data_IF_739619154165
#
_entry.id   IF_739619154165
#
_cell.length_a   1.000
_cell.length_b   1.000
_cell.length_c   1.000
_cell.angle_alpha   90.00
_cell.angle_beta   90.00
_cell.angle_gamma   90.00
#
_symmetry.space_group_name_H-M   'P 1'
#
loop_
_entity.id
_entity.type
_entity.pdbx_description
1 polymer ?
#
# COMPACT_ATOMS: atom_id res chain seq x y z
N UNK A 1 -1.13 -5.10 -10.12
CA UNK A 1 -0.62 -4.73 -9.18
C UNK A 1 0.36 -3.36 -8.85
N UNK A 2 0.27 -3.01 -7.03
CA UNK A 2 0.74 -1.78 -7.26
C UNK A 2 2.36 -1.88 -7.81
N UNK A 3 2.25 -0.37 -7.60
CA UNK A 3 3.83 0.08 -7.91
C UNK A 3 4.97 -0.11 -6.45
N UNK A 4 4.33 0.31 -5.37
CA UNK A 4 4.42 -0.25 -4.19
C UNK A 4 4.26 -0.94 -3.41
N UNK A 5 4.80 -2.04 -2.60
CA UNK A 5 4.38 -3.13 -1.75
C UNK A 5 4.91 -2.96 -0.15
N UNK A 6 3.88 -1.96 0.47
CA UNK A 6 4.42 -1.43 2.19
C UNK A 6 3.89 -2.75 2.74
N UNK A 7 4.52 -3.21 3.85
CA UNK A 7 4.12 -4.61 4.84
C UNK A 7 2.97 -3.43 5.53
N UNK A 8 2.05 -4.41 6.35
CA UNK A 8 1.38 -3.87 6.96
C UNK A 8 2.10 -3.72 8.04
N UNK A 9 1.49 -3.24 9.12
CA UNK A 9 2.41 -3.08 10.85
C UNK A 9 2.61 -4.57 11.24
N UNK A 10 1.32 -5.66 11.09
CA UNK A 10 1.73 -6.59 11.78
C UNK A 10 2.66 -7.68 11.10
N UNK A 11 2.26 -7.43 9.87
CA UNK A 11 3.45 -8.04 9.33
C UNK A 11 5.03 -7.69 9.53
N UNK A 12 5.22 -6.32 9.69
CA UNK A 12 6.54 -5.85 9.97
C UNK A 12 7.06 -6.14 11.57
N UNK A 13 5.79 -6.56 12.31
CA UNK A 13 6.21 -7.05 13.21
C UNK A 13 6.56 -8.36 13.25
N UNK A 14 6.23 -9.17 12.93
CA UNK A 14 6.32 -10.57 12.62
C UNK A 14 8.06 -10.68 11.76
N UNK A 15 8.14 -9.62 10.58
CA UNK A 15 9.65 -9.67 10.19
C UNK A 15 10.85 -9.06 11.35
N UNK A 16 10.29 -8.32 12.08
CA UNK A 16 11.53 -7.92 13.82
C UNK A 16 11.17 -9.51 14.05
N UNK A 17 10.47 -10.06 14.35
CA UNK A 17 11.03 -11.33 15.65
C UNK A 17 11.33 -12.47 14.57
N UNK A 18 11.20 -12.41 13.32
CA UNK A 18 12.09 -13.36 12.64
C UNK A 18 13.30 -13.61 12.82
N UNK A 19 13.88 -14.75 13.16
CA UNK A 19 15.18 -15.49 13.15
C UNK A 19 15.88 -16.26 12.39
N UNK A 20 17.35 -16.19 11.67
CA UNK A 20 17.49 -17.09 10.95
C UNK A 20 18.81 -17.08 10.62
N UNK A 21 19.68 -17.83 10.22
CA UNK A 21 21.27 -17.78 10.25
C UNK A 21 21.58 -17.95 8.91
N UNK A 22 21.87 -17.40 7.72
CA UNK A 22 22.28 -16.12 7.82
C UNK A 22 20.54 -15.40 7.70
N UNK A 23 20.28 -14.36 8.12
CA UNK A 23 19.51 -13.08 8.16
C UNK A 23 20.16 -11.91 6.94
N UNK A 24 20.12 -12.06 5.60
CA UNK A 24 20.43 -11.22 4.69
C UNK A 24 19.35 -9.85 4.58
N UNK A 25 19.78 -8.68 4.68
CA UNK A 25 18.89 -7.38 4.41
C UNK A 25 19.80 -7.41 3.33
N UNK A 26 18.92 -6.62 2.15
CA UNK A 26 19.41 -5.97 0.61
C UNK A 26 18.56 -4.54 0.72
N UNK A 27 19.08 -3.33 0.91
CA UNK A 27 18.36 -2.22 0.62
C UNK A 27 18.69 -1.48 -0.75
N UNK A 28 18.33 -1.23 -2.07
CA UNK A 28 18.89 -0.58 -2.84
C UNK A 28 18.14 0.18 -3.36
N UNK A 29 18.43 1.60 -4.01
CA UNK A 29 17.60 2.32 -4.79
C UNK A 29 17.03 1.52 -6.33
N UNK A 30 16.08 2.07 -6.43
CA UNK A 30 15.11 1.47 -7.49
C UNK A 30 14.54 3.11 -8.50
N UNK A 31 13.89 2.50 -9.81
CA UNK A 31 13.30 2.67 -10.37
C UNK A 31 12.63 2.77 -11.32
N UNK A 32 11.04 3.21 -11.34
CA UNK A 32 10.28 2.67 -12.09
C UNK A 32 10.33 2.85 -13.67
N UNK A 33 11.68 3.62 -14.36
CA UNK A 33 11.63 3.59 -15.54
C UNK A 33 12.28 2.38 -16.17
N UNK A 34 12.02 1.65 -16.80
CA UNK A 34 12.49 0.69 -17.71
C UNK A 34 13.55 0.41 -18.10
N UNK A 35 14.35 1.38 -18.66
CA UNK A 35 15.75 1.77 -19.07
C UNK A 35 16.57 1.86 -17.87
N UNK A 36 16.30 1.93 -16.19
CA UNK A 36 17.29 1.26 -15.40
C UNK A 36 17.18 0.46 -15.18
N UNK A 37 16.32 -0.26 -14.93
CA UNK A 37 16.31 -1.60 -14.51
C UNK A 37 17.48 -2.61 -14.96
N UNK A 38 18.11 -2.52 -15.89
CA UNK A 38 19.49 -3.37 -16.07
C UNK A 38 20.36 -3.15 -15.29
N UNK A 39 20.80 -1.63 -14.98
CA UNK A 39 21.74 -1.21 -13.79
C UNK A 39 21.23 -1.47 -12.80
N UNK A 40 20.05 -1.64 -11.91
CA UNK A 40 19.48 -1.90 -10.44
C UNK A 40 19.76 -3.18 -10.66
N UNK A 41 19.84 -4.37 -11.62
CA UNK A 41 19.93 -5.83 -11.57
C UNK A 41 21.51 -5.92 -11.24
N UNK A 42 22.29 -4.99 -11.58
CA UNK A 42 23.52 -5.03 -11.75
C UNK A 42 23.94 -4.86 -10.44
N UNK A 43 23.41 -3.57 -10.23
CA UNK A 43 23.84 -3.33 -8.47
C UNK A 43 23.42 -4.28 -7.29
N UNK A 44 22.13 -4.43 -7.84
CA UNK A 44 21.39 -5.79 -7.32
C UNK A 44 22.81 -7.42 -6.70
N UNK A 45 23.13 -7.44 -8.18
CA UNK A 45 24.08 -8.58 -7.97
C UNK A 45 25.46 -8.24 -7.12
N UNK A 46 25.86 -7.46 -7.06
CA UNK A 46 27.25 -6.68 -6.60
C UNK A 46 26.80 -6.41 -4.84
N UNK A 47 25.62 -6.27 -4.63
CA UNK A 47 25.31 -6.56 -3.13
C UNK A 47 25.07 -7.59 -2.57
N UNK A 48 24.79 -8.31 -3.83
CA UNK A 48 24.33 -10.31 -3.07
C UNK A 48 26.16 -10.42 -2.94
N UNK A 49 26.63 -10.50 -4.02
CA UNK A 49 28.04 -10.53 -3.97
C UNK A 49 28.69 -10.04 -2.06
N UNK A 50 28.35 -8.87 -1.88
CA UNK A 50 28.46 -8.43 -0.75
C UNK A 50 28.57 -9.18 0.42
N UNK A 51 27.19 -9.73 0.53
CA UNK A 51 26.52 -10.29 1.63
C UNK A 51 27.00 -11.53 1.83
N UNK A 52 26.89 -12.70 0.15
CA UNK A 52 28.36 -13.47 0.54
C UNK A 52 29.17 -13.64 1.05
N UNK A 53 30.34 -12.76 0.89
CA UNK A 53 31.51 -12.13 2.18
C UNK A 53 31.22 -11.80 2.66
N UNK A 54 30.35 -11.05 3.70
CA UNK A 54 30.07 -10.92 4.62
C UNK A 54 29.60 -12.15 5.55
N UNK A 55 28.48 -12.76 4.93
CA UNK A 55 28.11 -14.13 5.72
C UNK A 55 29.61 -15.19 5.81
N UNK A 56 30.58 -15.39 4.79
CA UNK A 56 31.81 -15.86 4.66
C UNK A 56 32.91 -15.59 6.23
N UNK A 57 32.92 -14.52 6.16
CA UNK A 57 33.68 -13.52 7.26
C UNK A 57 32.91 -13.90 8.63
N UNK A 58 31.80 -13.76 8.62
CA UNK A 58 31.25 -14.16 9.89
C UNK A 58 31.15 -16.28 10.02
N UNK A 59 32.18 -16.65 9.32
CA UNK A 59 31.80 -18.34 9.29
C UNK A 59 30.64 -18.74 9.52
N UNK A 60 29.90 -18.56 8.75
CA UNK A 60 28.20 -19.17 8.27
C UNK A 60 28.58 -20.30 7.73
N UNK A 61 27.87 -21.21 7.77
CA UNK A 61 27.92 -22.68 7.08
C UNK A 61 27.87 -22.45 5.68
N UNK A 62 28.14 -23.40 4.60
CA UNK A 62 28.41 -22.72 3.19
C UNK A 62 26.66 -23.44 3.38
N UNK A 63 26.05 -24.21 3.11
CA UNK A 63 24.67 -24.59 2.64
C UNK A 63 23.70 -23.45 2.94
N UNK A 64 23.68 -23.19 4.07
CA UNK A 64 23.07 -21.97 4.44
C UNK A 64 22.99 -20.55 4.02
N UNK A 65 24.43 -20.45 3.54
CA UNK A 65 24.44 -19.21 2.91
C UNK A 65 24.22 -19.42 1.40
N UNK A 66 24.44 -20.73 0.88
CA UNK A 66 23.90 -20.62 -0.58
C UNK A 66 22.19 -21.01 -0.26
N UNK A 67 21.83 -21.28 0.09
CA UNK A 67 20.13 -21.37 0.23
C UNK A 67 19.55 -20.47 0.41
N UNK A 68 20.00 -19.05 0.96
CA UNK A 68 19.64 -17.44 1.29
C UNK A 68 20.04 -16.93 -0.10
N UNK A 69 21.16 -17.05 -0.37
CA UNK A 69 21.36 -16.16 -1.61
C UNK A 69 20.87 -16.64 -3.03
N UNK A 70 20.87 -18.45 -2.85
CA UNK A 70 19.75 -18.86 -4.44
C UNK A 70 18.54 -17.78 -4.30
N UNK A 71 17.67 -17.77 -3.32
CA UNK A 71 16.79 -16.85 -3.25
C UNK A 71 16.86 -15.63 -3.52
N UNK A 72 17.31 -14.92 -3.04
CA UNK A 72 17.92 -13.82 -3.55
C UNK A 72 18.15 -13.45 -5.34
N UNK A 73 19.21 -14.23 -5.99
CA UNK A 73 19.30 -14.53 -7.13
C UNK A 73 18.09 -15.00 -7.87
N UNK A 74 17.05 -15.54 -7.37
CA UNK A 74 15.88 -15.90 -8.16
C UNK A 74 15.59 -14.59 -8.68
N UNK A 75 15.45 -13.46 -7.50
CA UNK A 75 14.78 -12.05 -7.97
C UNK A 75 15.54 -11.48 -9.11
N UNK A 76 16.66 -11.92 -9.43
CA UNK A 76 16.98 -11.03 -10.37
C UNK A 76 16.36 -11.83 -11.86
N UNK A 77 16.02 -12.90 -11.78
CA UNK A 77 15.52 -13.39 -12.75
C UNK A 77 13.89 -13.01 -12.97
N UNK A 78 13.39 -12.72 -11.89
CA UNK A 78 11.93 -12.01 -12.08
C UNK A 78 11.40 -11.38 -12.41
N UNK A 79 10.73 -11.38 -13.62
CA UNK A 79 10.19 -10.23 -14.59
C UNK A 79 9.03 -9.51 -14.36
N UNK A 80 8.53 -10.16 -13.92
CA UNK A 80 7.22 -9.37 -13.14
C UNK A 80 7.42 -8.52 -12.04
N UNK A 81 8.72 -9.20 -10.81
CA UNK A 81 8.92 -8.01 -10.09
C UNK A 81 9.07 -6.73 -10.25
N UNK A 82 10.49 -6.87 -11.37
CA UNK A 82 11.32 -5.62 -12.50
C UNK A 82 9.89 -4.88 -12.84
N UNK A 83 8.58 -5.99 -13.45
CA UNK A 83 8.00 -4.80 -14.08
C UNK A 83 7.10 -3.73 -13.66
N UNK A 84 6.94 -3.89 -12.41
CA UNK A 84 6.83 -3.14 -11.53
C UNK A 84 7.42 -2.70 -10.47
N UNK A 85 8.62 -1.24 -10.52
CA UNK A 85 9.32 -0.83 -9.99
C UNK A 85 8.86 0.71 -9.02
N UNK A 86 9.11 0.98 -7.79
CA UNK A 86 9.18 1.84 -7.19
C UNK A 86 10.67 2.66 -7.08
N UNK A 87 10.43 3.43 -6.39
CA UNK A 87 12.27 4.12 -6.01
C UNK A 87 13.27 3.90 -5.26
N UNK A 88 12.64 2.31 -4.74
CA UNK A 88 13.63 1.52 -3.70
C UNK A 88 13.31 0.22 -3.96
N UNK A 89 13.80 -0.61 -3.31
CA UNK A 89 14.04 -2.12 -3.10
C UNK A 89 14.46 -2.73 -2.02
N UNK A 90 13.61 -3.05 -1.15
CA UNK A 90 14.25 -4.12 0.04
C UNK A 90 14.26 -5.68 -0.38
N UNK A 91 15.45 -6.64 0.04
CA UNK A 91 14.89 -7.66 0.21
C UNK A 91 15.75 -8.47 1.56
N UNK A 92 14.85 -9.77 1.99
CA UNK A 92 15.28 -9.55 3.42
C UNK A 92 14.94 -11.59 3.14
N UNK A 93 15.59 -12.08 2.72
CA UNK A 93 16.34 -13.57 2.93
C UNK A 93 17.13 -14.01 3.62
N UNK A 94 16.78 -15.62 3.55
CA UNK A 94 17.08 -16.63 4.95
C UNK A 94 17.19 -17.88 4.29
N UNK A 95 17.36 -18.76 4.30
CA UNK A 95 17.41 -20.04 3.87
C UNK A 95 15.83 -20.67 3.17
N UNK A 96 15.40 -20.20 4.30
CA UNK A 96 13.44 -21.03 4.39
C UNK A 96 12.84 -20.23 3.35
N UNK A 97 13.05 -18.89 3.70
CA UNK A 97 12.17 -17.63 2.86
C UNK A 97 12.79 -16.52 2.26
N UNK A 98 12.18 -16.03 1.58
CA UNK A 98 12.63 -14.82 0.95
C UNK A 98 10.86 -13.50 1.04
N UNK A 99 11.19 -12.14 1.57
CA UNK A 99 10.57 -11.70 1.32
C UNK A 99 11.05 -10.04 0.53
N UNK A 100 10.47 -9.54 -0.50
CA UNK A 100 10.32 -8.31 -1.03
C UNK A 100 9.71 -7.23 -1.20
N UNK A 101 10.34 -5.99 -0.92
CA UNK A 101 9.17 -4.53 -1.10
C UNK A 101 9.58 -4.02 -1.53
N UNK A 102 8.61 -2.81 -2.06
CA UNK A 102 8.90 -2.02 -3.29
C UNK A 102 8.44 -0.45 -2.50
N UNK A 103 9.48 0.19 -2.22
CA UNK A 103 9.26 1.10 -1.31
C UNK A 103 9.30 2.75 -2.25
N UNK A 104 8.56 4.04 -1.55
CA UNK A 104 8.69 5.13 -2.35
C UNK A 104 9.85 6.02 -1.45
N UNK A 105 9.99 5.71 -0.62
CA UNK A 105 11.43 6.49 -0.35
C UNK A 105 12.74 5.90 -0.96
N UNK A 106 13.86 6.92 -0.83
CA UNK A 106 14.64 6.44 -1.66
C UNK A 106 16.00 6.33 -0.50
N UNK A 107 16.13 4.70 -0.45
CA UNK A 107 17.56 3.77 0.21
C UNK A 107 17.96 4.43 -0.51
N UNK A 108 19.73 4.13 0.43
CA UNK A 108 20.88 3.83 0.38
C UNK A 108 20.92 2.14 -0.25
N UNK A 109 21.90 2.11 -0.79
CA UNK A 109 22.04 0.63 -1.69
C UNK A 109 23.31 0.09 -0.39
N UNK A 110 22.95 -1.04 -0.08
CA UNK A 110 23.71 -1.78 1.32
C UNK A 110 23.31 -3.04 1.41
N UNK A 111 24.22 -3.44 2.19
CA UNK A 111 23.59 -5.87 2.23
C UNK A 111 24.41 -5.69 3.71
N UNK A 112 23.48 -6.24 4.11
CA UNK A 112 23.59 -6.68 5.57
C UNK A 112 23.36 -8.18 5.97
N UNK A 113 24.21 -8.78 6.94
CA UNK A 113 24.25 -10.20 7.42
C UNK A 113 24.00 -10.03 8.59
N UNK A 114 23.14 -10.94 9.60
CA UNK A 114 22.91 -11.21 10.89
C UNK A 114 21.95 -12.58 11.05
N UNK A 115 21.76 -12.50 12.91
CA UNK A 115 20.84 -13.85 12.90
C UNK A 115 19.34 -12.88 12.35
N UNK A 116 18.88 -11.89 12.19
CA UNK A 116 17.76 -11.50 12.14
C UNK A 116 17.72 -10.21 11.19
N UNK A 117 16.57 -9.74 10.49
CA UNK A 117 16.14 -8.74 9.24
C UNK A 117 16.69 -7.45 9.67
N UNK A 118 17.26 -6.50 9.31
CA UNK A 118 17.58 -5.24 9.34
C UNK A 118 16.26 -4.45 8.77
N UNK A 119 15.03 -4.31 9.79
CA UNK A 119 13.85 -3.92 9.26
C UNK A 119 13.89 -2.19 9.35
N UNK A 120 14.94 -1.33 9.44
CA UNK A 120 15.28 -0.13 9.79
C UNK A 120 14.92 0.66 8.59
N UNK A 121 15.31 -0.04 7.23
CA UNK A 121 14.74 0.21 6.00
C UNK A 121 13.15 0.49 5.69
N UNK A 122 12.35 -0.50 6.78
CA UNK A 122 11.29 -0.46 6.10
C UNK A 122 9.96 -0.03 7.13
N UNK A 123 11.00 0.53 8.16
CA UNK A 123 10.16 1.13 9.31
C UNK A 123 9.75 2.66 8.76
N UNK A 124 10.63 3.38 7.88
CA UNK A 124 10.60 5.08 7.45
C UNK A 124 9.49 5.01 6.44
N UNK A 125 9.29 3.86 5.37
CA UNK A 125 8.47 3.71 4.72
C UNK A 125 6.98 3.64 5.35
N UNK A 126 6.98 2.81 6.22
CA UNK A 126 5.66 2.47 6.98
C UNK A 126 5.08 3.95 7.62
N UNK A 127 6.48 4.96 8.60
CA UNK A 127 5.78 5.88 9.32
C UNK A 127 5.00 7.09 8.22
N UNK A 128 5.85 7.41 6.72
CA UNK A 128 5.25 8.20 6.10
C UNK A 128 4.83 7.01 4.73
N UNK A 129 3.30 6.73 4.77
CA UNK A 129 2.97 6.26 3.15
C UNK A 129 2.84 7.29 2.47
N UNK A 130 3.47 7.23 1.83
CA UNK A 130 4.01 8.57 0.21
C UNK A 130 2.32 8.20 -0.54
N UNK A 131 1.61 8.05 0.20
CA UNK A 131 0.00 7.69 -0.91
C UNK A 131 -1.12 8.22 -0.08
N UNK A 132 -2.06 8.76 -0.31
CA UNK A 132 -3.34 9.02 0.20
C UNK A 132 -4.19 8.70 -0.48
N UNK A 133 -5.49 8.42 -0.21
CA UNK A 133 -7.23 8.20 -0.56
C UNK A 133 -7.63 9.05 -0.50
N UNK A 134 -8.47 9.74 -1.56
CA UNK A 134 -9.06 10.67 -1.96
C UNK A 134 -10.74 10.06 -2.26
N UNK A 135 -11.97 10.09 -1.08
CA UNK A 135 -13.17 9.82 -1.44
C UNK A 135 -13.80 11.06 -1.89
N UNK A 136 -14.47 11.00 -2.83
CA UNK A 136 -15.26 12.07 -2.98
C UNK A 136 -16.84 11.54 -3.34
N UNK A 137 -17.43 12.18 -2.67
CA UNK A 137 -19.11 12.26 -2.25
C UNK A 137 -20.11 13.05 -2.97
N UNK A 138 -20.71 12.58 -3.06
CA UNK A 138 -21.90 13.50 -4.00
C UNK A 138 -23.35 13.02 -4.05
N UNK A 139 -24.26 13.70 -4.95
CA UNK A 139 -25.79 13.17 -4.63
C UNK A 139 -25.56 12.06 -5.84
N UNK A 140 -24.68 12.25 -7.02
CA UNK A 140 -24.82 11.42 -8.29
C UNK A 140 -24.16 10.17 -7.76
N UNK A 141 -23.04 10.01 -6.60
CA UNK A 141 -22.35 8.64 -6.35
C UNK A 141 -21.21 9.26 -5.30
N UNK A 142 -20.46 7.66 -4.95
CA UNK A 142 -19.09 8.13 -4.44
C UNK A 142 -18.19 7.23 -5.12
N UNK A 143 -16.76 7.97 -5.09
CA UNK A 143 -15.77 7.47 -5.25
C UNK A 143 -14.11 7.20 -4.75
N UNK A 144 -13.92 6.57 -4.82
CA UNK A 144 -12.52 6.19 -4.02
C UNK A 144 -11.03 6.33 -5.27
N UNK A 145 -10.75 7.42 -4.59
CA UNK A 145 -8.97 7.19 -5.88
C UNK A 145 -8.14 7.25 -4.85
N UNK A 146 -7.08 6.54 -5.29
CA UNK A 146 -5.58 6.49 -4.81
C UNK A 146 -4.89 7.61 -5.37
N UNK A 147 -3.49 8.13 -4.87
CA UNK A 147 -2.42 8.23 -5.31
C UNK A 147 -1.42 8.05 -4.63
N UNK A 148 -0.15 7.98 -5.36
CA UNK A 148 1.20 7.80 -4.46
C UNK A 148 2.08 8.61 -5.22
N UNK A 149 3.24 8.41 -4.50
CA UNK A 149 4.25 9.22 -4.76
C UNK A 149 5.19 8.78 -6.02
N UNK A 150 4.58 7.35 -6.31
CA UNK A 150 5.20 6.55 -7.58
C UNK A 150 4.21 6.11 -8.57
N UNK A 151 2.95 6.32 -8.47
CA UNK A 151 2.06 6.13 -9.45
C UNK A 151 0.85 7.17 -9.08
N UNK A 152 0.61 7.70 -10.63
CA UNK A 152 -0.77 8.59 -10.76
C UNK A 152 -2.27 8.01 -9.88
N UNK A 153 -2.98 8.64 -10.11
CA UNK A 153 -4.83 8.81 -10.25
C UNK A 153 -4.73 6.85 -10.03
N UNK A 154 -5.42 6.27 -9.14
CA UNK A 154 -5.98 5.28 -9.45
C UNK A 154 -7.50 4.93 -8.89
N UNK A 155 -8.39 4.43 -9.44
CA UNK A 155 -9.85 4.63 -8.97
C UNK A 155 -10.39 3.17 -8.38
N UNK A 156 -10.48 2.99 -7.30
CA UNK A 156 -11.09 2.04 -6.53
C UNK A 156 -12.48 1.71 -6.65
N UNK A 157 -12.61 0.53 -6.92
CA UNK A 157 -14.42 0.33 -7.12
C UNK A 157 -15.04 0.25 -5.64
N UNK A 158 -15.73 0.87 -6.12
CA UNK A 158 -16.79 1.62 -4.41
C UNK A 158 -17.79 0.45 -4.47
N UNK A 159 -18.19 -0.55 -4.35
CA UNK A 159 -19.53 -1.21 -3.94
C UNK A 159 -20.85 -0.62 -3.67
N UNK A 160 -21.29 0.64 -4.22
CA UNK A 160 -22.07 1.06 -3.36
C UNK A 160 -23.68 0.06 -3.53
N UNK A 161 -24.71 0.41 -2.59
CA UNK A 161 -25.96 -0.36 -2.99
C UNK A 161 -27.09 0.10 -4.35
N UNK A 162 -27.35 -0.08 -5.42
CA UNK A 162 -27.94 0.59 -6.49
C UNK A 162 -28.51 1.41 -6.16
N UNK A 163 -29.59 1.57 -4.59
CA UNK A 163 -30.63 2.46 -4.50
C UNK A 163 -29.97 3.72 -4.51
N UNK A 164 -28.75 3.74 -3.56
CA UNK A 164 -27.76 5.27 -3.30
C UNK A 164 -28.01 6.22 -4.15
N UNK A 165 -28.42 6.22 -5.51
CA UNK A 165 -28.94 7.68 -5.83
C UNK A 165 -30.43 7.68 -6.01
N UNK A 166 -31.52 6.91 -5.92
CA UNK A 166 -32.40 7.61 -5.09
C UNK A 166 -32.39 8.15 -3.95
N UNK A 167 -31.54 7.44 -2.87
CA UNK A 167 -31.41 8.68 -1.84
C UNK A 167 -31.59 10.08 -1.50
N UNK A 168 -30.93 11.06 -2.65
CA UNK A 168 -31.00 11.79 -3.10
C UNK A 168 -31.59 12.71 -4.00
N UNK A 169 -32.18 11.53 -4.44
CA UNK A 169 -33.30 12.36 -5.73
C UNK A 169 -34.51 12.94 -5.78
N UNK A 170 -35.16 12.76 -4.03
CA UNK A 170 -36.63 13.37 -3.86
C UNK A 170 -36.59 14.71 -2.96
N UNK A 171 -35.25 15.71 -3.33
CA UNK A 171 -35.63 17.12 -3.24
C UNK A 171 -35.81 18.30 -4.29
N UNK A 172 -36.53 17.27 -5.55
CA UNK A 172 -36.74 18.29 -6.71
C UNK A 172 -37.86 18.24 -7.35
N UNK A 173 -39.21 17.62 -6.38
CA UNK A 173 -40.40 17.59 -7.61
C UNK A 173 -41.39 18.48 -6.70
N UNK A 174 -41.05 20.11 -7.44
CA UNK A 174 -42.25 20.72 -7.37
C UNK A 174 -43.43 19.51 -8.08
N UNK A 175 -44.74 19.79 -6.78
CA UNK A 175 -46.16 19.60 -6.40
C UNK A 175 -45.89 17.71 -6.79
N UNK A 176 -46.80 17.43 -6.37
CA UNK A 176 -48.56 16.35 -6.12
C UNK A 176 -48.02 15.09 -6.08
N UNK A 177 -47.43 14.13 -5.16
CA UNK A 177 -48.75 12.98 -5.34
C UNK A 177 -48.69 12.29 -4.05
N UNK A 178 -49.88 12.84 -3.51
CA UNK A 178 -50.68 12.28 -1.75
C UNK A 178 -49.42 10.79 -1.01
N UNK A 179 -48.83 10.93 -0.57
CA UNK A 179 -48.97 9.98 0.69
C UNK A 179 -48.45 10.47 2.04
N UNK A 180 -48.52 10.53 3.24
CA UNK A 180 -47.93 11.28 4.36
C UNK A 180 -47.11 10.32 5.02
N UNK A 181 -45.73 9.79 4.87
CA UNK A 181 -44.58 9.91 5.40
C UNK A 181 -44.23 11.19 5.87
N UNK A 182 -43.22 10.89 6.81
CA UNK A 182 -42.75 11.83 8.02
C UNK A 182 -41.94 12.88 7.35
N UNK A 183 -42.48 13.60 6.61
CA UNK A 183 -41.93 14.34 5.75
C UNK A 183 -40.98 15.75 6.42
N UNK A 184 -39.93 15.60 7.17
CA UNK A 184 -39.70 16.84 7.99
C UNK A 184 -38.04 16.83 7.85
N UNK A 185 -37.23 18.08 7.97
CA UNK A 185 -35.90 17.99 8.27
C UNK A 185 -35.27 17.04 8.71
N UNK A 186 -35.42 16.38 9.60
CA UNK A 186 -35.25 14.85 10.04
C UNK A 186 -35.28 13.83 9.26
N UNK A 187 -35.89 13.87 8.29
CA UNK A 187 -36.42 12.15 7.27
C UNK A 187 -35.02 12.46 6.06
N UNK A 188 -34.78 13.42 5.89
CA UNK A 188 -33.65 13.96 4.83
C UNK A 188 -32.11 13.51 5.24
N UNK A 189 -32.15 14.30 6.31
CA UNK A 189 -30.83 13.98 7.91
C UNK A 189 -30.40 12.80 7.81
N UNK A 190 -31.94 11.72 8.23
CA UNK A 190 -31.41 10.20 8.56
C UNK A 190 -31.20 9.90 7.54
N UNK A 191 -31.43 9.87 5.95
CA UNK A 191 -30.95 9.22 5.17
C UNK A 191 -29.81 9.85 4.13
N UNK A 192 -29.31 11.14 3.93
CA UNK A 192 -28.16 11.41 4.47
C UNK A 192 -26.52 10.62 5.15
N UNK A 193 -26.98 10.95 6.52
CA UNK A 193 -26.77 10.07 7.58
C UNK A 193 -26.30 8.84 7.26
N UNK A 194 -26.82 7.86 6.70
CA UNK A 194 -27.42 6.70 6.23
C UNK A 194 -26.19 6.31 5.05
N UNK A 195 -26.40 7.16 4.25
CA UNK A 195 -25.26 6.73 3.04
C UNK A 195 -24.47 7.15 2.90
N UNK A 196 -24.06 8.43 3.51
CA UNK A 196 -22.72 8.53 4.34
C UNK A 196 -21.87 7.48 5.07
N UNK A 197 -22.95 6.75 5.71
CA UNK A 197 -22.01 5.22 6.88
C UNK A 197 -22.15 4.43 5.91
N UNK A 198 -23.05 4.04 4.98
CA UNK A 198 -22.76 3.09 4.29
C UNK A 198 -21.32 3.35 3.65
N UNK A 199 -21.38 4.69 2.42
CA UNK A 199 -20.16 4.97 2.19
C UNK A 199 -18.61 4.86 3.21
N UNK A 200 -18.67 5.46 4.35
CA UNK A 200 -17.23 5.04 5.41
C UNK A 200 -17.83 3.48 5.57
N UNK A 201 -18.21 2.47 5.69
CA UNK A 201 -18.22 1.23 5.67
C UNK A 201 -17.31 0.52 4.74
N UNK A 202 -18.07 0.95 3.42
CA UNK A 202 -17.08 0.65 2.11
C UNK A 202 -15.53 0.92 2.25
N UNK A 203 -15.17 2.55 2.53
CA UNK A 203 -13.91 3.27 2.47
C UNK A 203 -13.07 2.06 3.16
N UNK A 204 -13.73 1.86 4.79
CA UNK A 204 -12.78 1.26 5.56
C UNK A 204 -12.41 -0.01 5.53
N UNK A 205 -13.08 -0.86 4.42
CA UNK A 205 -12.81 -2.11 3.96
C UNK A 205 -11.48 -2.10 2.97
N UNK A 206 -11.52 -0.50 2.25
CA UNK A 206 -10.70 -0.93 1.05
C UNK A 206 -9.54 0.03 1.62
N UNK A 207 -9.48 1.14 2.33
CA UNK A 207 -8.39 1.30 2.51
C UNK A 207 -7.45 1.17 3.90
N UNK A 208 -6.63 0.92 4.18
CA UNK A 208 -5.65 0.70 5.36
C UNK A 208 -5.57 1.84 6.23
N UNK A 209 -5.62 1.72 7.65
CA UNK A 209 -5.72 2.14 8.56
C UNK A 209 -4.99 2.98 9.09
N UNK A 210 -3.18 2.66 8.32
CA UNK A 210 -2.48 3.22 8.77
C UNK A 210 -2.34 4.53 7.03
N UNK A 211 -3.23 5.08 6.48
CA UNK A 211 -2.99 5.55 5.01
C UNK A 211 -3.79 7.24 5.80
N UNK A 212 -3.48 8.64 5.00
CA UNK A 212 -4.64 9.13 4.85
C UNK A 212 -5.59 9.17 4.41
N UNK A 213 -6.94 9.66 4.17
CA UNK A 213 -8.52 9.71 3.78
C UNK A 213 -8.73 11.25 3.47
N UNK A 214 -8.38 12.17 2.64
CA UNK A 214 -9.26 13.38 2.08
C UNK A 214 -10.43 12.70 1.79
N UNK A 215 -11.32 13.25 2.18
CA UNK A 215 -12.59 13.97 2.14
C UNK A 215 -13.37 15.10 1.21
N UNK A 216 -13.54 14.71 0.11
CA UNK A 216 -14.42 15.84 -1.28
C UNK A 216 -15.59 15.71 -1.04
N UNK A 217 -16.38 16.55 -0.23
CA UNK A 217 -18.02 16.50 0.30
C UNK A 217 -18.11 17.41 -1.01
N UNK A 218 -19.22 17.30 -1.18
CA UNK A 218 -20.22 18.50 -2.45
C UNK A 218 -20.97 19.11 -1.03
N UNK A 219 -21.24 20.34 -1.34
CA UNK A 219 -21.53 21.27 0.04
C UNK A 219 -23.19 20.95 0.88
N UNK A 220 -23.88 20.34 0.21
CA UNK A 220 -24.96 19.31 0.80
C UNK A 220 -24.55 18.25 1.70
N UNK A 221 -23.34 17.57 1.20
CA UNK A 221 -23.13 16.44 2.46
C UNK A 221 -22.04 16.80 3.28
N UNK A 222 -21.21 18.22 3.00
CA UNK A 222 -20.43 18.35 4.41
C UNK A 222 -20.62 18.40 5.55
N UNK A 223 -21.70 18.80 6.08
CA UNK A 223 -22.26 19.13 7.60
C UNK A 223 -22.40 17.52 8.46
N UNK A 224 -22.54 16.64 7.27
CA UNK A 224 -22.54 14.96 7.82
C UNK A 224 -21.37 14.80 8.18
N UNK A 225 -20.28 14.75 7.95
CA UNK A 225 -18.65 14.74 7.98
C UNK A 225 -17.67 15.82 8.90
N UNK A 226 -18.54 16.65 8.61
CA UNK A 226 -17.55 17.50 9.78
C UNK A 226 -17.94 17.74 10.87
N UNK A 227 -18.27 16.56 11.73
CA UNK A 227 -18.38 16.35 13.20
C UNK A 227 -17.58 15.49 13.94
#
# INVERSE_FOLDING_TARGET
MLPADIPQTDHLLELVEMRGIPSITISLPSSPVPADHERIRIQLRGLIDDADRQAQDAGIDRPEREQALARLRAVLDDDDFWTHQSRSVVLLASPERIHAFRLANRLTARATVSDRFDTGPLLRAVTFPRRAFIVQISRGGARLTEFGADHGLTEHDLPLPSDHQLILTEADNGGQADFPRPQGATGDRLERERYCRVVQDEVARIVPRDVPVILCAATDLDPTYAR
#
